data_IF_456234658040
#
_entry.id   IF_456234658040
#
_cell.length_a   1.000
_cell.length_b   1.000
_cell.length_c   1.000
_cell.angle_alpha   90.00
_cell.angle_beta   90.00
_cell.angle_gamma   90.00
#
_symmetry.space_group_name_H-M   'P 1'
#
loop_
_entity.id
_entity.type
_entity.pdbx_description
1 polymer ?
#
# COMPACT_ATOMS: atom_id res chain seq x y z
N UNK A 1 12.66 21.93 3.61
CA UNK A 1 12.85 21.60 2.58
C UNK A 1 13.43 20.13 2.67
N UNK A 2 13.07 19.10 2.49
CA UNK A 2 12.96 17.36 2.33
C UNK A 2 14.42 17.32 1.08
N UNK A 3 15.42 16.66 1.37
CA UNK A 3 16.49 16.88 0.10
C UNK A 3 15.72 16.00 -0.84
N UNK A 4 16.19 16.01 -1.86
CA UNK A 4 15.90 15.63 -2.89
C UNK A 4 16.29 14.01 -3.49
N UNK A 5 17.34 13.18 -2.36
CA UNK A 5 17.57 12.01 -1.79
C UNK A 5 16.45 11.59 -1.09
N UNK A 6 16.09 12.13 -0.29
CA UNK A 6 15.07 11.90 1.03
C UNK A 6 14.03 11.55 0.09
N UNK A 7 13.47 12.93 -0.84
CA UNK A 7 12.14 12.55 -1.48
C UNK A 7 11.91 11.14 -1.90
N UNK A 8 13.00 10.63 -3.07
CA UNK A 8 13.24 9.95 -3.69
C UNK A 8 13.09 7.89 -3.21
N UNK A 9 13.36 8.11 -1.95
CA UNK A 9 13.36 7.44 -1.29
C UNK A 9 12.16 6.76 -0.29
N UNK A 10 11.59 8.10 0.26
CA UNK A 10 9.99 8.32 0.45
C UNK A 10 8.95 7.87 -0.43
N UNK A 11 9.41 8.09 -2.12
CA UNK A 11 8.63 7.67 -3.23
C UNK A 11 8.84 6.34 -2.99
N UNK A 12 10.30 5.72 -3.21
CA UNK A 12 10.35 4.61 -3.65
C UNK A 12 9.51 3.42 -2.36
N UNK A 13 9.62 3.80 -1.36
CA UNK A 13 8.87 3.50 0.00
C UNK A 13 7.56 3.30 0.01
N UNK A 14 6.53 4.88 -0.64
CA UNK A 14 5.75 4.52 -0.98
C UNK A 14 4.96 3.72 -2.00
N UNK A 15 5.47 3.48 -2.97
CA UNK A 15 5.30 2.22 -3.80
C UNK A 15 5.37 0.96 -3.35
N UNK A 16 6.56 0.78 -2.57
CA UNK A 16 6.76 -0.79 -1.65
C UNK A 16 5.10 -0.73 -0.65
N UNK A 17 4.89 0.13 -0.12
CA UNK A 17 3.79 0.18 0.43
C UNK A 17 2.74 -0.12 -0.08
N UNK A 18 2.27 0.51 -1.24
CA UNK A 18 1.00 0.25 -1.75
C UNK A 18 0.84 -1.34 -2.73
N UNK A 19 2.25 -1.47 -3.53
CA UNK A 19 2.64 -2.91 -3.63
C UNK A 19 2.58 -4.28 -2.83
N UNK A 20 3.42 -3.73 -2.13
CA UNK A 20 3.27 -4.26 -0.61
C UNK A 20 2.66 -5.37 0.04
N UNK A 21 1.34 -3.83 -0.15
CA UNK A 21 0.27 -4.41 0.84
C UNK A 21 -0.73 -5.10 -0.53
N UNK A 22 -0.92 -5.22 -1.58
CA UNK A 22 -1.48 -5.88 -2.49
C UNK A 22 -0.73 -7.74 -2.19
N UNK A 23 0.45 -7.31 -2.81
CA UNK A 23 1.17 -8.67 -2.54
C UNK A 23 1.04 -9.50 -1.29
N UNK A 24 0.87 -9.09 -0.42
CA UNK A 24 0.74 -9.36 1.04
C UNK A 24 -0.32 -10.27 1.17
N UNK A 25 -1.72 -9.40 0.59
CA UNK A 25 -2.78 -9.79 0.30
C UNK A 25 -3.06 -10.38 -0.29
N UNK A 26 -2.52 -10.97 -1.68
CA UNK A 26 -2.67 -11.90 -2.10
C UNK A 26 -2.19 -13.30 -1.69
N UNK A 27 -0.61 -13.10 -1.17
CA UNK A 27 -0.42 -14.35 -0.24
C UNK A 27 -1.85 -14.85 0.87
N UNK A 28 -1.64 -14.07 1.50
CA UNK A 28 -2.93 -14.44 2.52
C UNK A 28 -3.86 -15.02 1.63
N UNK A 29 -4.48 -14.79 0.48
CA UNK A 29 -5.52 -15.16 0.42
C UNK A 29 -5.22 -16.55 -0.31
N UNK A 30 -4.28 -16.53 -0.71
CA UNK A 30 -3.12 -18.21 -1.72
C UNK A 30 -3.29 -19.40 -0.51
N UNK A 31 -2.83 -18.62 0.71
CA UNK A 31 -2.69 -19.25 1.99
C UNK A 31 -4.54 -19.97 2.36
N UNK A 32 -5.00 -18.83 2.70
CA UNK A 32 -6.69 -19.32 3.11
C UNK A 32 -7.45 -20.36 2.07
N UNK A 33 -6.95 -20.00 1.08
CA UNK A 33 -7.77 -20.60 0.07
C UNK A 33 -6.99 -22.10 -0.32
N UNK A 34 -5.96 -22.89 0.23
CA UNK A 34 -5.30 -24.27 0.34
C UNK A 34 -5.93 -24.45 1.39
N UNK A 35 -6.07 -24.07 2.01
CA UNK A 35 -6.50 -24.03 3.76
C UNK A 35 -7.83 -25.08 4.24
N UNK A 36 -8.77 -24.03 3.14
CA UNK A 36 -10.13 -24.15 3.15
C UNK A 36 -10.55 -23.87 1.88
N UNK A 37 -11.28 -24.81 1.59
CA UNK A 37 -11.33 -24.81 -0.63
C UNK A 37 -13.13 -24.22 -0.37
N UNK A 38 -13.78 -23.82 1.16
CA UNK A 38 -14.98 -23.97 0.76
C UNK A 38 -15.40 -22.23 0.40
N UNK A 39 -16.21 -21.61 -0.57
CA UNK A 39 -16.80 -20.41 -0.59
C UNK A 39 -17.23 -19.92 0.02
N UNK A 40 -17.80 -19.97 1.26
CA UNK A 40 -17.66 -19.22 2.93
C UNK A 40 -16.23 -18.65 3.31
N UNK A 41 -15.32 -19.56 3.35
CA UNK A 41 -14.02 -19.23 4.09
C UNK A 41 -13.21 -18.35 3.03
N UNK A 42 -13.61 -18.48 1.92
CA UNK A 42 -12.98 -17.10 1.27
C UNK A 42 -13.84 -15.70 1.52
N UNK A 43 -14.95 -15.56 1.28
CA UNK A 43 -15.66 -14.62 1.59
C UNK A 43 -14.76 -13.48 2.86
N UNK A 44 -15.01 -14.59 3.85
CA UNK A 44 -13.93 -14.47 5.52
C UNK A 44 -12.82 -13.72 5.13
N UNK A 45 -12.11 -14.73 4.21
CA UNK A 45 -10.58 -14.12 4.39
C UNK A 45 -10.79 -12.77 3.24
N UNK A 46 -11.16 -12.78 2.17
CA UNK A 46 -11.10 -11.30 1.59
C UNK A 46 -11.33 -9.75 2.68
N UNK A 47 -12.39 -10.52 3.38
CA UNK A 47 -13.22 -9.37 4.73
C UNK A 47 -12.17 -9.26 5.60
N UNK A 48 -11.11 -9.89 5.87
CA UNK A 48 -10.08 -9.72 6.55
C UNK A 48 -8.97 -9.04 5.67
N UNK A 49 -8.43 -8.97 4.46
CA UNK A 49 -7.61 -8.39 3.74
C UNK A 49 -8.04 -7.54 3.26
N UNK A 50 -9.11 -7.19 2.98
CA UNK A 50 -9.58 -6.09 1.89
C UNK A 50 -9.07 -4.79 3.08
N UNK A 51 -9.38 -4.66 4.41
CA UNK A 51 -8.86 -3.12 5.26
C UNK A 51 -7.06 -3.20 4.91
N UNK A 52 -6.35 -4.59 5.19
CA UNK A 52 -4.88 -4.54 5.13
C UNK A 52 -4.72 -3.97 3.02
N UNK A 53 -5.41 -4.13 2.27
CA UNK A 53 -5.36 -3.44 0.77
C UNK A 53 -5.69 -2.53 1.01
N UNK A 54 -6.28 -1.83 1.27
CA UNK A 54 -7.18 -0.42 1.05
C UNK A 54 -6.38 0.37 2.27
N UNK A 55 -5.90 -0.13 3.05
CA UNK A 55 -5.12 0.78 4.25
C UNK A 55 -3.88 0.98 3.58
N UNK A 56 -3.52 0.02 2.80
CA UNK A 56 -2.11 -0.08 1.91
C UNK A 56 -1.84 1.14 1.30
N UNK A 57 -2.67 1.01 0.34
CA UNK A 57 -3.38 2.02 -0.94
C UNK A 57 -3.25 3.24 -0.57
N UNK A 58 -4.74 3.78 0.65
CA UNK A 58 -4.58 5.07 1.10
C UNK A 58 -3.32 5.38 1.97
N UNK A 59 -2.92 4.85 2.53
CA UNK A 59 -1.34 5.30 3.35
C UNK A 59 -0.25 5.98 2.49
N UNK A 60 0.19 4.22 1.50
CA UNK A 60 1.18 4.54 0.34
C UNK A 60 0.74 5.80 -0.63
N UNK A 61 -0.29 6.22 -1.13
CA UNK A 61 -1.50 7.32 -1.92
C UNK A 61 -0.94 8.55 -1.14
N UNK A 62 -1.45 8.46 0.13
CA UNK A 62 -1.23 10.24 0.60
C UNK A 62 0.34 10.22 1.20
N UNK A 63 1.14 9.24 1.46
CA UNK A 63 2.19 9.68 1.41
C UNK A 63 3.11 10.08 0.24
N UNK A 64 2.53 9.70 -0.86
CA UNK A 64 2.70 9.99 -2.51
C UNK A 64 2.24 11.98 -2.61
N UNK A 65 0.89 11.27 -2.04
CA UNK A 65 0.41 13.36 -2.29
C UNK A 65 1.33 14.22 -1.37
N UNK A 66 1.38 13.72 -0.31
CA UNK A 66 2.16 15.08 0.59
C UNK A 66 3.85 15.23 -0.05
N UNK A 67 4.52 14.41 -0.57
CA UNK A 67 5.43 13.87 -1.17
C UNK A 67 5.47 14.89 -2.57
N UNK A 68 4.40 14.87 -3.27
CA UNK A 68 4.14 15.89 -4.23
C UNK A 68 3.93 17.50 -4.15
N UNK A 69 3.16 17.20 -2.80
CA UNK A 69 3.24 18.60 -1.98
C UNK A 69 4.35 19.78 -1.74
N UNK A 70 5.17 18.88 -1.13
CA UNK A 70 6.48 19.25 -0.60
C UNK A 70 7.30 19.81 -1.87
N UNK A 71 6.80 18.77 -2.84
CA UNK A 71 8.24 19.04 -4.22
C UNK A 71 7.22 20.98 -5.01
N UNK A 72 6.35 20.66 -5.04
CA UNK A 72 5.07 21.58 -5.49
C UNK A 72 5.39 23.11 -4.37
N UNK A 73 6.02 22.92 -3.45
CA UNK A 73 5.92 23.78 -2.01
C UNK A 73 7.64 24.67 -2.63
N UNK A 74 8.50 23.42 -2.83
CA UNK A 74 10.09 24.77 -3.18
C UNK A 74 10.51 25.01 -4.66
N UNK A 75 8.90 24.30 -5.63
CA UNK A 75 9.31 24.65 -6.74
C UNK A 75 8.92 26.52 -6.70
N UNK A 76 7.45 26.73 -6.08
CA UNK A 76 7.44 28.15 -5.17
C UNK A 76 7.77 28.99 -4.85
N UNK A 77 9.16 28.73 -3.73
CA UNK A 77 9.93 29.51 -2.67
C UNK A 77 10.70 30.26 -4.16
#
# INVERSE_FOLDING_TARGET
MITGRLRNALSIFSLIVIFGGALFCLILLIFGFIQDTSGPAFGRALTNVGPIFFGSVINGGVLRLLISIDARLEQKA
#
